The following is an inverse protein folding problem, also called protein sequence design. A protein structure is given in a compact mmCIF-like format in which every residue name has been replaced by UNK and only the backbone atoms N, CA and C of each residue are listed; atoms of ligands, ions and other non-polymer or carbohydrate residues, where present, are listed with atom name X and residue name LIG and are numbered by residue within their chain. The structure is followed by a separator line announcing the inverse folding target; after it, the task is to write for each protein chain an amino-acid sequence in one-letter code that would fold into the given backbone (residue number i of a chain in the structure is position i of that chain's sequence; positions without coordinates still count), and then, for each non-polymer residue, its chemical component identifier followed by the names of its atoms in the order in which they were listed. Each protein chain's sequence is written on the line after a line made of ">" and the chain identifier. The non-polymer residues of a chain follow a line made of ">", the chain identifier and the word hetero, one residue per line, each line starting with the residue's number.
data_IF_601063404055
#
_entry.id   IF_601063404055
#
_cell.length_a   1.000
_cell.length_b   1.000
_cell.length_c   1.000
_cell.angle_alpha   90.00
_cell.angle_beta   90.00
_cell.angle_gamma   90.00
#
_symmetry.space_group_name_H-M   'P 1'
#
loop_
_entity.id
_entity.type
_entity.pdbx_description
1 polymer ?
#
# COMPACT_ATOMS: atom_id res chain seq x y z
N UNK A 1 1.72 15.68 6.24
CA UNK A 1 1.16 14.55 4.93
C UNK A 1 0.63 15.05 3.70
N UNK A 2 0.57 14.96 2.91
CA UNK A 2 -0.36 14.77 2.09
C UNK A 2 -0.65 13.68 0.54
N UNK A 3 -1.42 13.40 0.21
CA UNK A 3 -2.00 12.32 -0.73
C UNK A 3 -3.30 12.34 -1.57
N UNK A 4 -3.22 11.87 -2.67
CA UNK A 4 -4.07 12.13 -3.55
C UNK A 4 -3.97 10.91 -4.35
N UNK A 5 -5.24 10.21 -4.49
CA UNK A 5 -5.40 8.96 -5.56
C UNK A 5 -5.95 10.07 -6.79
N UNK A 6 -4.93 9.91 -8.10
CA UNK A 6 -5.20 10.56 -9.14
C UNK A 6 -6.64 9.80 -9.71
N UNK A 7 -6.60 8.47 -9.79
CA UNK A 7 -7.89 7.43 -10.24
C UNK A 7 -8.90 8.16 -9.96
N UNK A 8 -9.21 8.10 -8.81
CA UNK A 8 -10.64 9.14 -8.02
C UNK A 8 -10.42 10.32 -8.59
N UNK A 9 -10.04 10.90 -8.20
CA UNK A 9 -10.15 12.34 -9.11
C UNK A 9 -10.09 12.71 -10.75
N UNK A 10 -9.75 11.34 -11.14
CA UNK A 10 -10.07 11.67 -12.38
C UNK A 10 -11.71 10.97 -12.96
N UNK A 11 -12.29 10.24 -11.74
CA UNK A 11 -13.61 9.95 -11.55
C UNK A 11 -13.94 8.40 -12.20
N UNK A 12 -12.70 7.98 -11.65
CA UNK A 12 -12.84 6.57 -11.63
C UNK A 12 -13.27 6.20 -10.15
N UNK A 13 -13.47 4.52 -9.91
CA UNK A 13 -13.93 4.06 -8.94
C UNK A 13 -13.13 2.82 -8.49
N UNK A 14 -11.68 2.45 -7.87
CA UNK A 14 -10.60 1.91 -7.93
C UNK A 14 -11.09 0.71 -6.76
N UNK A 15 -12.12 0.98 -6.16
CA UNK A 15 -12.53 -0.06 -5.02
C UNK A 15 -14.08 -0.96 -5.98
N UNK A 16 -14.41 -0.34 -7.00
CA UNK A 16 -15.74 -0.52 -7.39
C UNK A 16 -15.79 -2.28 -7.94
N UNK A 17 -16.88 -3.05 -7.31
CA UNK A 17 -16.90 -4.14 -7.83
C UNK A 17 -17.49 -4.60 -9.49
N UNK A 18 -18.20 -2.99 -9.99
CA UNK A 18 -18.72 -2.54 -11.18
C UNK A 18 -17.17 -2.58 -12.31
N UNK A 19 -17.19 -3.72 -12.51
CA UNK A 19 -15.88 -3.55 -13.87
C UNK A 19 -16.28 -2.59 -14.82
N UNK A 20 -17.05 -2.13 -15.32
CA UNK A 20 -17.14 -0.87 -16.32
C UNK A 20 -16.68 0.66 -15.63
N UNK A 21 -16.79 0.68 -14.40
CA UNK A 21 -16.03 1.43 -13.15
C UNK A 21 -14.57 1.38 -12.65
N UNK A 22 -14.63 0.45 -12.73
CA UNK A 22 -13.19 0.14 -12.25
C UNK A 22 -12.18 0.40 -13.15
N UNK A 23 -11.37 1.03 -12.90
CA UNK A 23 -10.04 0.91 -13.52
C UNK A 23 -8.93 -0.23 -12.92
N UNK A 24 -8.15 -0.73 -14.00
CA UNK A 24 -7.13 -1.89 -13.58
C UNK A 24 -5.84 -1.27 -13.33
N UNK A 25 -5.79 -0.05 -13.14
CA UNK A 25 -4.59 0.62 -12.51
C UNK A 25 -5.56 2.25 -11.97
N UNK A 26 -4.65 2.23 -10.32
CA UNK A 26 -4.69 3.29 -10.01
C UNK A 26 -3.25 3.89 -9.74
N UNK A 27 -3.59 5.05 -9.49
CA UNK A 27 -2.14 5.96 -9.18
C UNK A 27 -2.60 7.24 -8.63
N UNK A 28 -1.30 7.35 -7.54
CA UNK A 28 -1.64 7.93 -6.43
C UNK A 28 -0.11 9.02 -6.50
N UNK A 29 -0.21 9.93 -5.57
CA UNK A 29 0.86 10.83 -5.54
C UNK A 29 0.97 11.15 -4.26
N UNK A 30 2.38 11.12 -3.23
CA UNK A 30 2.85 11.32 -2.18
C UNK A 30 3.45 12.32 -1.89
N UNK A 31 2.98 13.37 -1.03
CA UNK A 31 4.27 14.12 -0.11
C UNK A 31 4.53 13.69 1.26
N UNK A 32 5.73 13.14 1.82
CA UNK A 32 5.69 12.94 2.86
C UNK A 32 6.64 13.80 4.06
N UNK A 33 6.12 14.58 4.75
CA UNK A 33 7.56 15.13 5.39
C UNK A 33 8.55 14.38 6.47
N UNK A 34 10.22 15.12 6.60
CA UNK A 34 11.55 14.74 6.84
C UNK A 34 10.73 13.55 8.21
N UNK A 35 10.83 12.15 8.24
CA UNK A 35 10.92 11.81 9.46
C UNK A 35 9.78 11.09 9.73
N UNK A 36 9.03 11.02 8.64
CA UNK A 36 7.65 10.36 8.36
C UNK A 36 7.11 9.03 6.98
N UNK A 37 6.25 8.46 7.79
CA UNK A 37 6.19 7.40 6.22
C UNK A 37 4.24 7.49 6.43
N UNK A 38 3.48 7.51 5.19
CA UNK A 38 2.64 7.39 4.60
C UNK A 38 1.63 6.11 5.11
N UNK A 39 2.38 5.32 5.24
CA UNK A 39 1.89 3.85 5.30
C UNK A 39 2.79 2.94 6.59
N UNK A 40 1.92 2.03 7.19
CA UNK A 40 2.79 1.36 8.20
C UNK A 40 3.39 0.20 7.57
N UNK A 41 4.41 -0.56 8.07
CA UNK A 41 4.81 -1.60 7.58
C UNK A 41 3.89 -2.62 6.78
N UNK A 42 3.67 -2.65 5.82
CA UNK A 42 2.48 -3.48 5.03
C UNK A 42 2.67 -4.92 3.75
N UNK A 43 1.91 -5.95 3.29
CA UNK A 43 2.12 -6.70 2.46
C UNK A 43 0.91 -6.40 2.07
N UNK A 44 0.83 -6.84 0.77
CA UNK A 44 -0.69 -6.65 -0.39
C UNK A 44 -0.70 -8.65 -0.42
N UNK A 45 -1.97 -8.84 -0.34
CA UNK A 45 -2.28 -10.45 -0.23
C UNK A 45 -2.28 -10.19 -1.95
N UNK A 46 -2.63 -9.45 -2.62
CA UNK A 46 -2.51 -9.83 -4.21
C UNK A 46 -1.95 -8.69 -5.27
N UNK A 47 -1.93 -7.63 -4.77
CA UNK A 47 -1.96 -6.36 -5.82
C UNK A 47 -0.19 -6.21 -5.55
N UNK A 48 0.30 -5.39 -6.67
CA UNK A 48 1.33 -5.17 -7.44
C UNK A 48 1.21 -3.31 -7.38
N UNK A 49 2.61 -2.70 -6.32
CA UNK A 49 3.09 -1.51 -6.49
C UNK A 49 4.22 -1.08 -7.02
N UNK A 50 3.83 -0.55 -8.35
CA UNK A 50 5.43 0.18 -8.43
C UNK A 50 5.17 1.74 -7.79
N UNK A 51 6.56 2.06 -7.41
CA UNK A 51 7.04 3.27 -6.99
C UNK A 51 7.68 4.16 -7.81
N UNK A 52 8.12 5.44 -7.87
CA UNK A 52 8.91 6.16 -8.74
C UNK A 52 8.81 7.57 -7.49
N UNK A 53 10.25 7.44 -7.31
CA UNK A 53 10.39 8.29 -6.29
C UNK A 53 10.77 9.68 -7.48
N UNK A 54 10.34 11.07 -7.01
CA UNK A 54 10.00 12.22 -8.21
C UNK A 54 11.25 13.15 -7.54
N UNK A 55 11.31 13.33 -6.28
CA UNK A 55 11.87 13.74 -5.10
C UNK A 55 12.28 13.65 -3.43
N UNK A 56 13.41 14.53 -3.23
CA UNK A 56 13.73 14.10 -1.83
C UNK A 56 14.70 12.19 -1.71
N UNK A 57 14.57 12.47 -0.70
CA UNK A 57 15.52 11.31 -0.31
C UNK A 57 14.85 9.94 0.97
N UNK A 58 14.62 8.82 0.67
CA UNK A 58 13.91 8.08 1.93
C UNK A 58 14.73 6.89 1.74
N UNK A 59 14.14 6.62 2.76
CA UNK A 59 14.61 4.67 3.12
C UNK A 59 13.36 3.70 2.80
N UNK A 60 13.39 2.73 1.87
CA UNK A 60 12.53 1.80 1.54
C UNK A 60 12.70 0.64 2.56
N UNK A 61 11.85 0.12 4.00
CA UNK A 61 12.15 -0.71 4.59
C UNK A 61 11.46 -2.09 3.73
N UNK A 62 11.90 -3.48 4.07
CA UNK A 62 11.86 -4.66 3.31
C UNK A 62 12.07 -5.81 3.96
N UNK A 63 11.38 -7.16 3.56
CA UNK A 63 12.28 -7.92 3.76
C UNK A 63 13.43 -9.03 4.27
N UNK A 64 14.37 -8.03 3.72
CA UNK A 64 15.64 -8.02 3.47
C UNK A 64 16.54 -7.15 4.35
N UNK A 65 15.91 -5.92 4.90
CA UNK A 65 16.80 -5.03 5.47
C UNK A 65 15.75 -3.59 5.35
N UNK A 66 16.96 -2.87 4.53
CA UNK A 66 16.36 -1.37 4.58
C UNK A 66 17.27 -1.16 2.94
N UNK A 67 17.00 -0.30 2.40
CA UNK A 67 17.75 0.36 0.86
C UNK A 67 17.25 1.58 1.27
N UNK A 68 18.74 2.43 0.92
CA UNK A 68 17.72 4.23 0.66
C UNK A 68 17.81 4.48 -1.04
N UNK A 69 16.89 5.29 -1.22
CA UNK A 69 16.11 5.85 -2.61
C UNK A 69 16.62 7.41 -2.46
N UNK A 70 16.69 7.61 -3.84
CA UNK A 70 16.97 9.22 -4.06
C UNK A 70 15.85 9.57 -5.37
N UNK A 71 15.50 10.46 -5.52
CA UNK A 71 14.60 10.89 -6.95
C UNK A 71 15.52 10.03 -8.15
N UNK A 72 14.33 9.77 -9.22
CA UNK A 72 15.19 8.89 -10.02
C UNK A 72 14.67 7.23 -9.90
N UNK A 73 14.89 6.75 -8.29
CA UNK A 73 14.75 5.50 -8.24
C UNK A 73 13.44 5.40 -8.38
N UNK A 74 13.01 4.02 -9.15
CA UNK A 74 11.73 3.11 -9.10
C UNK A 74 12.13 1.51 -8.46
N UNK A 75 10.76 1.32 -7.59
CA UNK A 75 10.91 -0.27 -7.55
C UNK A 75 9.49 -0.93 -7.02
N UNK A 76 9.53 -2.37 -7.06
CA UNK A 76 8.29 -2.61 -7.26
C UNK A 76 8.37 -3.44 -5.87
N UNK A 77 6.95 -4.03 -5.67
CA UNK A 77 7.09 -4.82 -4.56
C UNK A 77 5.51 -5.81 -5.18
N UNK A 78 5.75 -6.68 -5.08
CA UNK A 78 4.38 -8.14 -5.23
C UNK A 78 3.59 -8.41 -4.27
N UNK A 79 2.57 -9.24 -4.31
CA UNK A 79 2.34 -9.77 -3.22
C UNK A 79 3.16 -10.44 -2.50
N UNK A 80 2.55 -10.34 -1.30
CA UNK A 80 3.15 -10.95 0.55
C UNK A 80 4.76 -10.48 -0.07
N UNK A 81 4.90 -9.34 -0.34
CA UNK A 81 6.57 -8.70 -0.20
C UNK A 81 5.81 -7.17 0.79
N UNK A 82 6.41 -7.23 2.11
CA UNK A 82 6.33 -6.44 2.67
C UNK A 82 7.44 -5.54 2.85
N UNK A 83 6.63 -4.30 2.71
CA UNK A 83 7.42 -2.79 2.70
C UNK A 83 6.93 -1.91 3.82
N UNK A 84 7.59 -0.71 3.53
CA UNK A 84 7.35 1.01 4.00
C UNK A 84 8.63 1.94 3.32
N UNK A 85 7.36 3.00 2.85
CA UNK A 85 8.65 4.07 2.49
C UNK A 85 8.79 5.22 4.06
N UNK A 86 9.98 5.41 4.17
CA UNK A 86 10.13 6.35 5.48
C UNK A 86 10.91 7.70 4.91
N UNK A 87 10.49 8.58 4.55
CA UNK A 87 11.51 9.69 4.67
C UNK A 87 12.70 9.92 5.65
N UNK A 88 13.53 9.56 5.27
CA UNK A 88 14.67 9.82 6.17
C UNK A 88 15.60 10.93 5.51
N UNK A 89 15.47 11.75 4.74
CA UNK A 89 16.00 12.96 4.28
C UNK A 89 15.55 13.94 5.36
N UNK A 90 16.15 15.21 5.14
CA UNK A 90 15.49 16.82 5.64
C UNK A 90 14.36 17.54 4.96
N UNK A 91 14.33 17.00 3.34
CA UNK A 91 13.15 17.47 2.63
C UNK A 91 12.01 16.97 2.49
N UNK A 92 10.97 17.30 2.14
CA UNK A 92 9.51 15.91 2.19
C UNK A 92 10.02 15.30 0.58
N UNK A 93 9.68 13.91 1.27
CA UNK A 93 10.19 12.92 -0.22
C UNK A 93 8.72 12.86 -0.65
N UNK A 94 8.89 12.72 -2.30
CA UNK A 94 7.76 13.39 -2.92
C UNK A 94 7.92 11.77 -4.27
N UNK A 95 6.69 11.18 -3.62
CA UNK A 95 7.08 9.97 -5.24
C UNK A 95 5.17 9.77 -5.65
N UNK A 96 5.02 9.00 -6.90
CA UNK A 96 3.86 8.12 -7.06
C UNK A 96 4.28 6.84 -7.07
N UNK A 97 3.21 6.46 -6.78
CA UNK A 97 2.57 4.82 -6.67
C UNK A 97 1.39 4.80 -7.84
N UNK A 98 1.63 3.42 -8.59
CA UNK A 98 0.93 2.34 -9.49
C UNK A 98 0.86 1.60 -9.15
N UNK A 99 -0.52 1.35 -8.80
CA UNK A 99 -0.84 0.10 -8.48
C UNK A 99 -1.67 -0.84 -9.24
N UNK A 100 -2.00 -2.07 -9.11
CA UNK A 100 -3.24 -2.52 -10.15
C UNK A 100 -3.93 -3.01 -8.65
N UNK A 101 -5.63 -2.86 -9.25
CA UNK A 101 -6.60 -3.47 -8.27
C UNK A 101 -7.34 -4.80 -8.07
N UNK A 102 -6.63 -5.62 -7.68
CA UNK A 102 -7.26 -6.92 -7.93
C UNK A 102 -8.65 -6.60 -6.66
N UNK A 103 -9.64 -7.95 -7.49
CA UNK A 103 -10.51 -8.11 -6.12
C UNK A 103 -10.20 -8.72 -5.50
N UNK A 104 -10.84 -8.51 -4.29
CA UNK A 104 -10.80 -9.32 -2.87
C UNK A 104 -9.35 -9.59 -2.12
N UNK A 105 -8.34 -8.28 -2.51
CA UNK A 105 -7.61 -7.60 -1.69
C UNK A 105 -7.30 -7.89 -0.40
N UNK A 106 -6.49 -8.54 0.33
CA UNK A 106 -6.36 -8.02 2.02
C UNK A 106 -4.88 -7.71 2.19
N UNK A 107 -4.74 -6.42 3.57
CA UNK A 107 -3.40 -6.21 3.89
C UNK A 107 -2.92 -6.66 5.02
N UNK A 108 -2.01 -7.19 5.41
CA UNK A 108 -0.98 -7.47 6.12
C UNK A 108 -0.02 -6.62 6.96
N UNK A 109 -0.02 -6.35 8.15
CA UNK A 109 0.70 -5.77 8.99
C UNK A 109 1.18 -6.57 9.51
N UNK A 110 3.07 -7.00 9.54
CA UNK A 110 3.95 -7.33 10.37
C UNK A 110 4.17 -7.32 12.03
N UNK A 111 3.93 -5.80 11.56
CA UNK A 111 4.81 -5.22 13.37
C UNK A 111 3.73 -5.54 14.06
N UNK A 112 2.27 -5.50 13.72
CA UNK A 112 1.43 -5.86 15.07
C UNK A 112 0.27 -6.91 14.80
N UNK A 113 0.64 -7.82 13.96
CA UNK A 113 -0.21 -9.02 13.25
C UNK A 113 -1.70 -8.69 13.12
N UNK A 114 -1.99 -7.45 12.71
CA UNK A 114 -3.06 -6.97 11.61
C UNK A 114 -3.33 -7.55 10.37
N UNK A 115 -4.70 -7.93 10.06
CA UNK A 115 -4.64 -7.47 8.98
C UNK A 115 -6.22 -6.78 8.28
N UNK A 116 -5.77 -6.23 7.16
CA UNK A 116 -7.08 -5.30 6.72
C UNK A 116 -7.88 -6.09 5.62
N UNK A 117 -9.26 -6.38 5.87
CA UNK A 117 -9.85 -7.07 4.57
C UNK A 117 -10.83 -5.87 3.99
N UNK A 118 -10.73 -5.80 2.73
CA UNK A 118 -11.71 -4.88 1.64
C UNK A 118 -13.01 -5.71 1.72
N UNK A 119 -14.34 -4.98 2.20
CA UNK A 119 -15.23 -5.28 1.82
C UNK A 119 -15.98 -4.45 0.31
N UNK A 120 -16.71 -4.75 0.06
CA UNK A 120 -17.60 -4.42 -1.08
C UNK A 120 -17.27 -2.74 -1.32
N UNK A 121 -16.77 -1.88 -0.05
CA UNK A 121 -16.98 -0.25 -0.50
C UNK A 121 -15.64 -0.14 0.61
N UNK A 122 -14.96 1.13 0.00
CA UNK A 122 -13.88 1.33 1.15
C UNK A 122 -14.33 2.16 2.62
N UNK A 123 -15.49 2.50 2.50
CA UNK A 123 -15.70 2.72 3.56
C UNK A 123 -15.95 1.68 5.07
N UNK A 124 -16.33 0.36 3.95
CA UNK A 124 -16.11 -1.04 5.28
C UNK A 124 -15.23 -1.92 5.22
N UNK A 125 -14.01 -1.30 5.50
CA UNK A 125 -12.84 -1.28 5.80
C UNK A 125 -12.65 -2.15 7.14
N UNK A 126 -12.71 -3.41 7.25
CA UNK A 126 -12.25 -4.25 8.33
C UNK A 126 -10.76 -4.35 8.93
N UNK A 127 -10.18 -3.84 10.00
CA UNK A 127 -9.14 -4.30 10.24
C UNK A 127 -9.46 -5.28 11.49
N UNK A 128 -8.41 -6.66 11.75
CA UNK A 128 -9.31 -7.62 12.91
C UNK A 128 -7.53 -7.76 12.93
N UNK A 129 -7.31 -8.37 14.45
CA UNK A 129 -5.97 -8.63 15.09
C UNK A 129 -6.09 -10.21 15.45
N UNK A 130 -6.05 -11.18 15.14
CA UNK A 130 -5.98 -12.54 15.22
C UNK A 130 -4.92 -13.38 15.00
N UNK A 131 -5.26 -14.50 15.48
CA UNK A 131 -4.04 -15.65 15.63
C UNK A 131 -4.39 -16.67 14.69
N UNK A 132 -3.71 -17.17 13.80
CA UNK A 132 -3.61 -18.41 13.28
C UNK A 132 -4.44 -19.73 13.97
N UNK A 133 -4.94 -20.18 13.32
CA UNK A 133 -6.16 -21.51 13.81
C UNK A 133 -5.97 -22.21 12.31
N UNK A 134 -6.46 -23.85 13.40
CA UNK A 134 -6.79 -24.63 12.45
C UNK A 134 -7.50 -24.68 11.55
N UNK A 135 -8.04 -24.81 10.52
CA UNK A 135 -9.05 -24.40 9.50
C UNK A 135 -10.84 -24.77 10.43
N UNK A 136 -10.32 -26.62 10.85
CA UNK A 136 -11.80 -26.54 11.21
C UNK A 136 -12.40 -26.56 12.80
N UNK A 137 -11.25 -25.41 13.40
CA UNK A 137 -11.63 -25.13 15.04
C UNK A 137 -12.60 -24.19 15.26
N UNK A 138 -13.26 -24.40 15.82
CA UNK A 138 -14.51 -23.89 15.97
C UNK A 138 -15.76 -24.22 14.97
N UNK A 139 -15.43 -25.34 14.22
CA UNK A 139 -16.70 -25.47 13.06
C UNK A 139 -16.90 -27.26 13.34
N UNK A 140 -18.40 -27.67 13.73
CA UNK A 140 -18.78 -28.89 13.69
C UNK A 140 -19.30 -29.58 12.45
#
# INVERSE_FOLDING_TARGET
>A
MCFKGISEALGREPTSLDLSKRHPLDLEWSRVPSGKSNFPYHAHSAQWELYLVVSGKGTVRHKDGRTEVVAGDAFVFGPNEPHQIINSGPEDLIYYIIADNPIGESSYYPDSGKWKVNKSSAADRIVIKGQETDYFDGEE
#
